data_IF_155490590500
#
_entry.id   IF_155490590500
#
_cell.length_a   1.000
_cell.length_b   1.000
_cell.length_c   1.000
_cell.angle_alpha   90.00
_cell.angle_beta   90.00
_cell.angle_gamma   90.00
#
_symmetry.space_group_name_H-M   'P 1'
#
loop_
_entity.id
_entity.type
_entity.pdbx_description
1 polymer ?
#
# COMPACT_ATOMS: atom_id res chain seq x y z
N UNK A 1 -10.43 -7.73 11.93
CA UNK A 1 -12.01 -6.95 12.35
C UNK A 1 -11.35 -5.45 11.29
N UNK A 2 -12.31 -5.25 10.52
CA UNK A 2 -12.66 -4.54 9.76
C UNK A 2 -11.90 -2.83 10.03
N UNK A 3 -11.09 -2.41 9.65
CA UNK A 3 -10.33 -1.07 9.93
C UNK A 3 -10.72 0.10 8.87
N UNK A 4 -11.08 -0.44 7.61
CA UNK A 4 -11.62 0.63 6.82
C UNK A 4 -12.50 -0.24 5.92
N UNK A 5 -13.90 0.24 5.13
CA UNK A 5 -14.46 -0.15 4.15
C UNK A 5 -15.08 0.79 3.34
N UNK A 6 -15.01 0.18 2.03
CA UNK A 6 -15.50 1.21 0.77
C UNK A 6 -17.15 0.43 0.66
N UNK A 7 -17.89 1.37 0.66
CA UNK A 7 -19.75 0.48 0.26
C UNK A 7 -20.12 1.02 -1.02
N UNK A 8 -20.06 0.41 -2.46
CA UNK A 8 -20.62 1.38 -3.16
C UNK A 8 -19.89 2.39 -3.76
N UNK A 9 -19.03 2.92 -3.59
CA UNK A 9 -18.79 4.13 -3.67
C UNK A 9 -18.13 4.82 -4.93
N UNK A 10 -17.85 5.61 -5.94
CA UNK A 10 -18.29 6.21 -6.76
C UNK A 10 -17.52 7.43 -6.82
N UNK A 11 -16.76 7.53 -7.16
CA UNK A 11 -15.77 9.04 -7.90
C UNK A 11 -15.56 9.37 -9.00
N UNK A 12 -15.74 10.86 -9.19
CA UNK A 12 -15.63 11.27 -10.51
C UNK A 12 -15.30 12.56 -11.28
N UNK A 13 -13.77 12.53 -11.29
CA UNK A 13 -12.98 14.02 -11.61
C UNK A 13 -13.94 14.98 -12.54
N UNK A 14 -13.56 16.18 -11.94
CA UNK A 14 -13.89 17.32 -12.91
C UNK A 14 -15.66 17.08 -13.64
N UNK A 15 -16.77 16.93 -12.59
CA UNK A 15 -18.17 16.37 -13.19
C UNK A 15 -18.78 17.45 -13.70
N UNK A 16 -19.16 17.57 -14.91
CA UNK A 16 -20.37 18.47 -15.60
C UNK A 16 -19.43 19.24 -16.11
N UNK A 17 -18.23 19.16 -16.83
CA UNK A 17 -17.43 19.68 -17.54
C UNK A 17 -17.31 19.03 -18.93
N UNK A 18 -16.34 19.32 -19.60
CA UNK A 18 -15.37 18.76 -20.77
C UNK A 18 -14.34 17.61 -20.55
N UNK A 19 -14.12 17.47 -19.55
CA UNK A 19 -12.83 16.95 -18.99
C UNK A 19 -13.34 15.80 -17.57
N UNK A 20 -14.48 15.65 -17.26
CA UNK A 20 -15.45 14.78 -17.47
C UNK A 20 -14.59 13.21 -16.78
N UNK A 21 -14.63 12.63 -15.35
CA UNK A 21 -13.91 11.30 -15.70
C UNK A 21 -13.95 10.86 -14.31
N UNK A 22 -14.92 9.17 -15.13
CA UNK A 22 -15.21 8.46 -13.82
C UNK A 22 -13.72 7.20 -13.52
N UNK A 23 -13.52 7.76 -12.01
CA UNK A 23 -12.30 7.29 -11.42
C UNK A 23 -12.33 6.21 -10.81
N UNK A 24 -13.73 6.10 -9.98
CA UNK A 24 -14.25 4.89 -8.90
C UNK A 24 -16.07 4.65 -9.49
N UNK A 25 -16.27 3.61 -9.95
CA UNK A 25 -16.99 3.18 -10.06
C UNK A 25 -18.00 2.04 -9.46
N UNK A 26 -18.64 1.80 -8.79
CA UNK A 26 -19.77 1.40 -7.80
C UNK A 26 -18.58 0.40 -7.13
N UNK A 27 -17.36 0.61 -6.28
CA UNK A 27 -16.24 0.26 -5.83
C UNK A 27 -16.33 -0.59 -4.40
N UNK A 28 -16.91 -1.56 -3.99
CA UNK A 28 -16.74 -2.40 -2.67
C UNK A 28 -15.41 -3.04 -2.22
N UNK A 29 -15.32 -2.64 -0.97
CA UNK A 29 -13.64 -3.24 -0.85
C UNK A 29 -13.54 -3.40 0.95
N UNK A 30 -13.31 -4.45 1.57
CA UNK A 30 -12.93 -4.18 3.22
C UNK A 30 -11.81 -4.47 3.29
N UNK A 31 -10.45 -3.59 4.09
CA UNK A 31 -9.59 -3.58 4.84
C UNK A 31 -9.52 -4.15 6.51
N UNK A 32 -8.53 -5.19 6.69
CA UNK A 32 -8.63 -5.59 7.87
C UNK A 32 -7.40 -5.29 8.59
N UNK A 33 -7.94 -4.89 10.07
CA UNK A 33 -6.50 -4.92 10.82
C UNK A 33 -5.54 -6.09 11.05
N UNK A 34 -4.39 -5.73 11.19
CA UNK A 34 -3.39 -6.72 11.46
C UNK A 34 -3.01 -7.46 10.18
N UNK A 35 -3.70 -6.64 9.20
CA UNK A 35 -3.54 -7.71 7.33
C UNK A 35 -2.58 -6.47 6.80
N UNK A 36 -2.12 -6.52 5.11
CA UNK A 36 -1.39 -5.92 4.08
C UNK A 36 -1.98 -6.55 3.30
N UNK A 37 -2.99 -5.50 2.30
CA UNK A 37 -3.65 -5.59 1.24
C UNK A 37 -3.17 -4.85 0.41
N UNK A 38 -3.00 -5.41 -0.52
CA UNK A 38 -1.83 -5.11 -1.78
C UNK A 38 -3.46 -4.42 -2.92
N UNK A 39 -3.50 -3.11 -3.43
CA UNK A 39 -4.40 -2.43 -4.86
C UNK A 39 -3.50 -2.91 -5.90
N UNK A 40 -3.85 -3.05 -6.66
CA UNK A 40 -2.66 -3.47 -8.16
C UNK A 40 -4.04 -3.24 -9.56
N UNK A 41 -3.78 -2.69 -10.40
CA UNK A 41 -4.09 -1.89 -11.30
C UNK A 41 -3.47 -1.70 -12.46
N UNK A 42 -3.52 -0.99 -13.57
CA UNK A 42 -3.18 -0.47 -14.69
C UNK A 42 -3.06 0.96 -14.63
N UNK A 43 -2.16 1.38 -14.86
CA UNK A 43 -2.24 2.79 -14.64
C UNK A 43 -3.70 3.51 -14.77
N UNK A 44 -4.52 4.66 -14.04
CA UNK A 44 -5.66 4.91 -14.28
C UNK A 44 -6.50 4.25 -14.55
N UNK A 45 -6.56 2.99 -13.56
CA UNK A 45 -7.48 1.89 -13.15
C UNK A 45 -8.40 2.61 -11.52
N UNK A 46 -8.09 3.89 -11.36
CA UNK A 46 -8.67 4.07 -9.67
C UNK A 46 -7.69 3.96 -8.45
N UNK A 47 -6.86 3.33 -8.58
CA UNK A 47 -6.22 2.87 -7.10
C UNK A 47 -5.81 4.06 -6.37
N UNK A 48 -4.95 4.74 -6.67
CA UNK A 48 -4.73 6.35 -5.98
C UNK A 48 -5.73 6.98 -5.85
N UNK A 49 -6.86 7.12 -6.74
CA UNK A 49 -7.88 7.53 -6.20
C UNK A 49 -9.09 6.89 -4.93
N UNK A 50 -8.84 5.59 -5.18
CA UNK A 50 -9.25 4.66 -3.50
C UNK A 50 -8.55 5.08 -2.25
N UNK A 51 -7.04 5.35 -2.74
CA UNK A 51 -6.62 5.83 -1.21
C UNK A 51 -6.85 7.19 -0.77
N UNK A 52 -7.24 8.13 -1.60
CA UNK A 52 -7.71 9.34 -1.29
C UNK A 52 -9.07 9.51 -0.99
N UNK A 53 -9.86 8.78 -1.25
CA UNK A 53 -11.23 8.50 -0.76
C UNK A 53 -11.27 7.99 0.66
N UNK A 54 -10.52 6.89 1.19
CA UNK A 54 -10.22 5.92 2.28
C UNK A 54 -9.61 7.36 3.42
N UNK A 55 -8.97 8.21 2.82
CA UNK A 55 -8.29 8.97 3.54
C UNK A 55 -8.69 10.57 3.88
N UNK A 56 -10.64 10.19 3.11
CA UNK A 56 -11.27 11.26 3.21
C UNK A 56 -10.33 12.57 2.27
N UNK A 57 -9.29 12.78 1.76
CA UNK A 57 -9.13 13.57 1.02
C UNK A 57 -10.18 14.15 -0.20
N UNK A 58 -10.27 13.02 -0.56
CA UNK A 58 -11.47 12.97 -2.03
C UNK A 58 -12.94 12.92 -0.89
N UNK A 59 -14.02 13.66 -1.44
CA UNK A 59 -15.63 13.79 -1.16
C UNK A 59 -15.83 12.09 -1.86
N UNK A 60 -16.63 11.32 -1.43
CA UNK A 60 -17.46 10.54 -2.84
C UNK A 60 -18.39 11.10 -3.31
N UNK A 61 -18.42 10.85 -4.45
CA UNK A 61 -19.70 11.28 -5.71
C UNK A 61 -20.69 10.24 -5.29
N UNK A 62 -20.79 9.14 -5.07
CA UNK A 62 -21.95 7.89 -4.42
C UNK A 62 -21.09 6.73 -3.72
N UNK A 63 -21.90 6.22 -2.35
CA UNK A 63 -21.59 5.58 -1.79
C UNK A 63 -21.00 5.99 -0.48
N UNK A 64 -20.53 4.71 0.46
CA UNK A 64 -20.18 5.02 1.39
C UNK A 64 -18.62 4.92 2.01
N UNK A 65 -17.70 5.24 2.48
CA UNK A 65 -16.90 4.87 3.19
C UNK A 65 -16.30 5.33 4.57
N UNK A 66 -16.37 3.94 5.54
CA UNK A 66 -15.84 3.29 6.90
C UNK A 66 -14.22 3.41 6.98
N UNK A 67 -14.30 4.17 8.30
CA UNK A 67 -12.73 4.07 8.89
C UNK A 67 -12.67 3.60 10.55
N UNK A 68 -12.43 2.42 10.53
CA UNK A 68 -12.61 2.24 11.90
C UNK A 68 -14.02 1.94 13.01
N UNK A 69 -15.43 1.36 11.36
CA UNK A 69 -16.67 1.46 11.89
C UNK A 69 -17.04 2.95 11.98
N UNK A 70 -16.52 4.27 11.01
CA UNK A 70 -17.52 5.77 11.08
C UNK A 70 -17.82 5.87 9.78
N UNK A 71 -18.87 5.89 9.52
CA UNK A 71 -18.77 6.72 8.27
C UNK A 71 -17.79 7.77 7.81
N UNK A 72 -16.74 8.57 7.14
CA UNK A 72 -16.15 9.41 7.30
C UNK A 72 -16.84 10.71 7.12
N UNK A 73 -17.57 10.45 6.23
CA UNK A 73 -18.94 11.84 5.64
C UNK A 73 -19.58 12.24 6.35
N UNK A 74 -20.21 11.53 7.48
CA UNK A 74 -21.53 11.85 8.47
C UNK A 74 -21.23 13.40 9.40
N UNK A 75 -19.68 13.52 8.98
CA UNK A 75 -19.12 14.76 10.39
C UNK A 75 -17.90 15.24 9.42
N UNK A 76 -18.55 15.95 8.34
CA UNK A 76 -17.25 17.14 7.75
C UNK A 76 -16.14 17.21 9.15
N UNK A 77 -16.72 17.63 9.64
CA UNK A 77 -15.54 18.44 11.02
C UNK A 77 -14.98 17.55 11.53
N UNK A 78 -15.12 16.43 11.49
CA UNK A 78 -13.91 15.41 12.19
C UNK A 78 -12.81 14.77 10.72
N UNK A 79 -13.40 15.65 10.13
CA UNK A 79 -12.02 14.97 8.60
C UNK A 79 -10.71 15.18 8.99
N UNK A 80 -10.41 16.31 10.12
CA UNK A 80 -9.10 15.70 10.10
C UNK A 80 -8.81 14.70 11.24
N UNK A 81 -9.30 14.57 11.97
CA UNK A 81 -9.15 13.12 13.03
C UNK A 81 -8.83 11.95 12.33
N UNK A 82 -10.20 11.93 10.71
CA UNK A 82 -9.70 10.49 9.73
C UNK A 82 -8.88 10.91 9.57
N UNK A 83 -7.97 11.76 8.61
CA UNK A 83 -6.47 11.73 8.47
C UNK A 83 -5.37 11.55 9.13
N UNK A 84 -5.74 11.33 10.70
CA UNK A 84 -5.20 11.09 11.43
C UNK A 84 -4.36 9.44 11.80
N UNK A 85 -6.34 8.97 11.59
CA UNK A 85 -6.30 7.47 12.01
C UNK A 85 -6.15 6.66 10.81
N UNK A 86 -6.42 7.20 9.15
CA UNK A 86 -6.19 6.78 8.09
C UNK A 86 -5.21 7.58 7.36
N UNK A 87 -3.48 7.22 7.98
CA UNK A 87 -2.23 8.17 7.25
C UNK A 87 -2.66 7.80 5.42
N UNK A 88 -2.04 8.51 4.95
CA UNK A 88 -1.55 8.43 3.81
C UNK A 88 -0.24 9.23 3.31
N UNK A 89 0.49 7.92 2.83
CA UNK A 89 1.82 8.43 2.05
C UNK A 89 1.67 8.22 0.90
N UNK A 90 1.97 9.43 0.13
CA UNK A 90 2.07 9.79 -1.07
C UNK A 90 3.15 8.91 -2.23
N UNK A 91 2.81 8.75 -3.49
CA UNK A 91 3.97 8.41 -4.44
C UNK A 91 5.45 9.75 -4.55
N UNK A 92 6.46 9.05 -4.31
CA UNK A 92 7.21 9.83 -3.94
C UNK A 92 7.16 10.99 -2.74
N UNK A 93 7.11 10.34 -1.44
CA UNK A 93 6.86 11.40 0.03
C UNK A 93 7.82 12.10 0.10
N UNK A 94 9.38 11.69 -0.14
CA UNK A 94 10.31 12.53 -0.26
C UNK A 94 10.40 14.17 -0.51
N UNK A 95 9.36 14.37 -1.41
CA UNK A 95 9.40 15.51 -2.23
C UNK A 95 8.67 16.46 -0.91
N UNK A 96 7.50 15.81 -0.06
CA UNK A 96 6.96 16.29 0.54
C UNK A 96 7.70 16.79 1.86
N UNK A 97 8.72 16.95 2.13
CA UNK A 97 9.40 17.10 3.06
C UNK A 97 9.65 18.78 3.18
N UNK A 98 9.50 19.39 4.20
CA UNK A 98 9.59 21.33 3.61
C UNK A 98 10.56 21.65 4.86
N UNK A 99 10.46 20.96 6.10
CA UNK A 99 10.63 21.63 7.69
C UNK A 99 12.69 22.00 7.42
N UNK A 100 12.65 22.57 8.40
CA UNK A 100 14.41 23.14 8.54
C UNK A 100 14.91 21.58 9.10
N UNK A 101 14.78 20.43 9.72
CA UNK A 101 15.11 19.38 9.90
C UNK A 101 14.21 17.94 9.96
N UNK A 102 14.55 17.12 9.81
CA UNK A 102 13.99 15.80 9.74
C UNK A 102 13.15 15.63 11.05
N UNK A 103 13.72 16.22 12.09
CA UNK A 103 12.68 15.76 13.57
C UNK A 103 11.42 16.54 13.21
N UNK A 104 11.50 18.34 13.14
CA UNK A 104 10.84 19.06 12.41
C UNK A 104 9.68 18.60 11.63
N UNK A 105 10.26 17.70 10.42
CA UNK A 105 9.27 17.22 9.41
C UNK A 105 8.37 16.15 10.25
N UNK A 106 8.86 15.18 11.14
CA UNK A 106 8.02 13.84 11.48
C UNK A 106 7.56 14.33 12.86
N UNK A 107 7.77 15.48 13.26
CA UNK A 107 6.72 16.14 14.41
C UNK A 107 5.51 16.99 13.68
N UNK A 108 5.38 17.18 12.85
CA UNK A 108 4.62 17.90 12.32
C UNK A 108 2.91 17.24 11.99
N UNK A 109 2.87 15.69 11.76
CA UNK A 109 1.79 15.30 12.16
C UNK A 109 1.69 15.44 14.12
N UNK A 110 1.96 14.54 15.04
CA UNK A 110 1.92 14.90 16.32
C UNK A 110 1.69 16.18 16.88
N UNK A 111 2.30 17.33 16.20
CA UNK A 111 1.99 18.66 16.69
C UNK A 111 0.32 19.19 15.99
N UNK A 112 0.16 18.73 15.00
CA UNK A 112 -0.87 18.85 14.66
C UNK A 112 -2.02 18.01 15.17
N UNK A 113 -1.60 17.13 16.14
CA UNK A 113 -2.87 16.29 17.12
C UNK A 113 -2.79 17.10 18.52
N UNK A 114 -2.29 17.97 18.59
CA UNK A 114 -2.20 18.81 20.22
C UNK A 114 -1.46 17.80 20.90
N UNK A 115 -0.62 17.02 20.53
CA UNK A 115 0.14 16.17 21.53
C UNK A 115 1.24 16.95 22.39
N UNK A 116 1.36 16.98 23.44
CA UNK A 116 2.40 17.44 24.62
C UNK A 116 4.31 17.11 23.82
N UNK A 117 4.84 17.99 24.34
CA UNK A 117 6.43 17.64 23.71
C UNK A 117 6.78 16.51 23.90
N UNK A 118 6.94 16.02 25.09
CA UNK A 118 7.04 14.88 25.30
C UNK A 118 6.69 13.09 24.55
N UNK A 119 5.03 13.59 24.22
CA UNK A 119 4.40 12.49 23.60
C UNK A 119 5.26 12.63 22.16
N UNK A 120 5.57 13.94 21.35
CA UNK A 120 5.80 14.46 20.24
C UNK A 120 7.21 13.80 19.84
N UNK A 121 7.89 13.85 20.85
CA UNK A 121 9.82 13.23 20.94
C UNK A 121 9.64 11.63 20.93
N UNK A 122 8.54 11.43 21.74
CA UNK A 122 8.46 9.93 22.21
C UNK A 122 8.15 9.22 20.97
N UNK A 123 7.10 9.90 20.02
CA UNK A 123 6.70 8.97 18.64
C UNK A 123 6.99 9.15 17.58
N UNK A 124 8.73 10.99 17.67
CA UNK A 124 9.24 11.06 16.65
C UNK A 124 10.48 9.72 16.44
N UNK A 125 11.04 9.65 17.56
CA UNK A 125 11.99 8.69 17.73
C UNK A 125 11.70 6.97 17.07
N UNK A 126 10.07 6.90 17.96
CA UNK A 126 9.46 5.43 17.49
C UNK A 126 9.56 5.44 16.30
N UNK A 127 8.99 6.30 15.91
CA UNK A 127 8.69 6.53 14.41
C UNK A 127 9.72 6.11 12.95
N UNK A 128 11.02 6.70 13.31
CA UNK A 128 12.24 6.46 12.73
C UNK A 128 12.77 5.18 13.35
N UNK A 129 12.61 5.10 14.41
CA UNK A 129 13.25 3.28 14.93
C UNK A 129 12.50 2.59 13.35
N UNK A 130 11.04 2.73 13.75
CA UNK A 130 10.21 2.05 12.89
C UNK A 130 10.05 2.27 11.06
N UNK A 131 10.84 2.56 10.42
CA UNK A 131 11.35 2.59 9.34
C UNK A 131 12.80 2.74 8.96
N UNK A 132 13.67 2.26 10.32
CA UNK A 132 15.47 2.34 10.60
C UNK A 132 15.96 3.41 9.64
N UNK A 133 15.63 4.62 10.02
CA UNK A 133 16.13 5.84 10.25
C UNK A 133 16.83 5.97 11.47
N UNK A 134 18.19 6.15 11.44
CA UNK A 134 19.42 6.79 12.15
C UNK A 134 18.77 8.17 12.55
N UNK A 135 18.79 8.02 14.24
CA UNK A 135 18.25 9.40 14.84
C UNK A 135 19.46 10.21 14.75
N UNK A 136 20.95 10.17 14.62
CA UNK A 136 21.34 11.31 14.59
C UNK A 136 21.20 12.53 13.20
N UNK A 137 20.20 11.36 12.10
CA UNK A 137 19.62 12.55 11.07
C UNK A 137 18.99 13.33 11.50
N UNK A 138 17.96 12.84 12.95
CA UNK A 138 16.74 13.58 13.04
C UNK A 138 17.09 15.22 13.12
N UNK A 139 18.30 15.87 13.55
CA UNK A 139 18.66 17.07 13.42
C UNK A 139 19.42 17.73 12.06
N UNK A 140 19.69 16.87 11.23
CA UNK A 140 19.91 17.68 9.81
C UNK A 140 18.96 17.82 9.23
N UNK A 141 19.08 18.60 8.52
CA UNK A 141 17.76 19.42 7.26
C UNK A 141 17.98 18.25 6.49
N UNK A 142 16.64 18.20 6.03
CA UNK A 142 16.13 16.80 4.70
C UNK A 142 16.80 17.05 3.57
N UNK A 143 17.10 18.05 3.11
CA UNK A 143 18.19 18.13 1.57
C UNK A 143 19.49 17.70 1.79
N UNK A 144 19.94 17.29 2.95
CA UNK A 144 21.42 16.51 3.07
C UNK A 144 20.87 15.45 3.04
N UNK A 145 19.95 14.71 3.20
CA UNK A 145 19.94 13.03 3.07
C UNK A 145 19.73 12.47 1.75
N UNK A 146 20.14 11.09 1.83
CA UNK A 146 20.07 10.21 -0.01
C UNK A 146 18.43 10.03 0.45
N UNK A 147 18.24 9.99 -1.01
CA UNK A 147 16.72 9.81 -1.64
C UNK A 147 16.06 8.86 -0.60
N UNK A 148 16.73 7.62 -0.24
CA UNK A 148 15.85 6.35 0.60
C UNK A 148 16.38 6.79 1.77
N UNK A 149 16.71 7.91 2.41
CA UNK A 149 16.86 8.49 4.01
C UNK A 149 15.58 9.62 4.37
N UNK A 150 15.56 10.28 2.82
CA UNK A 150 14.25 11.18 2.52
C UNK A 150 12.81 10.36 2.67
N UNK A 151 13.13 9.64 1.66
CA UNK A 151 11.84 8.48 1.91
C UNK A 151 10.89 8.01 3.34
N UNK A 152 12.15 7.22 3.86
CA UNK A 152 11.97 6.81 5.09
C UNK A 152 11.93 7.77 6.15
N UNK A 153 12.26 9.17 6.57
CA UNK A 153 11.71 10.38 6.79
C UNK A 153 10.55 10.49 6.46
N UNK A 154 9.51 10.64 5.51
CA UNK A 154 8.53 10.81 5.10
C UNK A 154 7.68 10.03 5.65
N UNK A 155 7.76 8.37 5.40
CA UNK A 155 7.05 7.06 5.72
C UNK A 155 7.06 7.58 7.22
N UNK A 156 8.38 7.89 7.93
CA UNK A 156 8.05 8.67 9.58
C UNK A 156 7.05 9.11 10.04
N UNK A 157 7.20 10.44 9.28
CA UNK A 157 6.22 11.47 9.50
C UNK A 157 4.62 11.02 9.69
N UNK A 158 4.18 10.41 8.75
CA UNK A 158 2.80 10.01 8.98
C UNK A 158 2.71 8.33 9.70
N UNK A 159 3.49 7.93 10.00
CA UNK A 159 3.94 6.90 10.88
C UNK A 159 3.71 7.45 12.81
N UNK A 160 4.38 8.54 13.10
CA UNK A 160 4.22 9.26 14.01
C UNK A 160 3.19 9.58 14.56
N UNK A 161 1.79 9.16 13.77
CA UNK A 161 0.68 9.85 13.83
C UNK A 161 -0.10 8.38 14.35
N UNK A 162 0.83 7.78 14.86
CA UNK A 162 0.12 5.69 14.77
C UNK A 162 -1.11 5.60 14.11
N UNK A 163 -1.18 5.60 12.94
CA UNK A 163 -2.81 5.40 12.48
C UNK A 163 -2.91 4.01 12.48
N UNK A 164 -4.33 3.96 12.67
CA UNK A 164 -4.91 2.89 12.75
C UNK A 164 -4.88 1.80 10.98
N UNK A 165 -5.10 2.50 10.36
CA UNK A 165 -5.23 2.35 8.72
C UNK A 165 -3.54 3.35 8.39
N UNK A 166 -2.95 2.34 7.30
CA UNK A 166 -1.70 3.38 6.45
C UNK A 166 -2.09 2.92 4.93
N UNK A 167 -2.16 3.92 4.46
CA UNK A 167 -2.15 3.76 3.28
C UNK A 167 -0.62 3.98 2.40
N UNK A 168 -0.11 3.51 1.77
CA UNK A 168 0.85 3.63 1.14
C UNK A 168 0.60 3.27 -0.49
N UNK A 169 1.03 4.70 -1.36
CA UNK A 169 1.22 4.96 -2.53
C UNK A 169 2.45 4.46 -2.74
N UNK A 170 2.91 3.13 -4.09
CA UNK A 170 4.48 3.10 -4.51
C UNK A 170 5.55 3.38 -3.55
N UNK A 171 5.37 2.65 -2.12
CA UNK A 171 6.23 3.18 -1.28
C UNK A 171 8.10 2.42 -1.75
N UNK A 172 7.62 2.09 -2.23
CA UNK A 172 9.72 1.32 -2.98
C UNK A 172 9.69 1.85 -4.47
N UNK A 173 8.84 2.77 -5.08
CA UNK A 173 9.13 2.75 -6.56
C UNK A 173 10.38 3.76 -6.32
N UNK A 174 11.57 3.46 -7.73
CA UNK A 174 12.50 3.93 -7.33
C UNK A 174 13.86 3.73 -6.33
N UNK A 175 13.30 2.81 -5.83
CA UNK A 175 14.31 2.21 -4.64
C UNK A 175 15.31 0.84 -5.13
N UNK A 176 17.05 0.97 -4.71
CA UNK A 176 17.09 -0.25 -5.00
C UNK A 176 16.88 -1.71 -4.62
N UNK A 177 17.13 -2.62 -4.88
CA UNK A 177 16.66 -3.52 -4.45
C UNK A 177 16.94 -4.30 -2.59
N UNK A 178 17.69 -3.15 -2.48
CA UNK A 178 18.16 -3.68 -1.25
C UNK A 178 17.42 -2.40 -0.05
N UNK A 179 16.87 -1.17 -0.88
CA UNK A 179 16.64 0.22 -0.16
C UNK A 179 14.90 -0.48 -0.29
N UNK A 180 14.11 -1.16 -1.03
CA UNK A 180 13.22 -1.63 -1.07
C UNK A 180 13.20 -3.08 -0.01
N UNK A 181 13.56 -3.87 -0.23
CA UNK A 181 13.70 -4.68 0.99
C UNK A 181 13.29 -4.21 2.23
N UNK A 182 14.32 -3.17 2.77
CA UNK A 182 14.53 -2.22 4.06
C UNK A 182 12.94 -1.93 4.22
N UNK A 183 12.43 -1.01 3.24
CA UNK A 183 11.54 -0.39 3.37
C UNK A 183 10.02 -1.23 3.49
N UNK A 184 9.88 -2.18 2.74
CA UNK A 184 8.71 -3.23 2.95
C UNK A 184 8.77 -3.82 3.95
N UNK A 185 9.89 -4.35 4.40
CA UNK A 185 9.82 -5.07 5.35
C UNK A 185 9.91 -4.21 7.02
N UNK A 186 10.20 -2.79 6.90
CA UNK A 186 9.72 -2.61 8.00
C UNK A 186 8.49 -2.10 8.34
N UNK A 187 7.65 -1.95 6.86
CA UNK A 187 6.07 -1.57 6.92
C UNK A 187 6.01 -3.34 7.36
N UNK A 188 5.81 -4.18 6.67
CA UNK A 188 5.62 -5.52 7.68
C UNK A 188 5.86 -5.79 9.26
N UNK A 189 6.93 -5.28 9.88
CA UNK A 189 7.10 -5.38 10.95
C UNK A 189 6.40 -4.13 11.62
N UNK A 190 6.01 -2.96 11.30
CA UNK A 190 4.74 -2.13 11.69
C UNK A 190 3.92 -2.73 12.11
N UNK A 191 3.53 -3.45 11.05
CA UNK A 191 1.89 -4.04 11.26
C UNK A 191 1.49 -5.30 12.22
N UNK A 192 2.54 -5.72 12.85
CA UNK A 192 3.03 -7.16 13.47
C UNK A 192 2.84 -6.51 14.75
N UNK A 193 4.04 -5.24 14.86
CA UNK A 193 3.87 -4.52 16.01
C UNK A 193 2.85 -3.68 16.33
N UNK A 194 1.87 -3.24 15.80
CA UNK A 194 1.08 -2.24 16.13
C UNK A 194 -0.76 -3.08 15.90
N UNK A 195 -0.70 -3.74 15.09
CA UNK A 195 -1.66 -4.59 14.61
C UNK A 195 -2.59 -3.53 13.37
N UNK A 196 -1.97 -2.28 12.91
CA UNK A 196 -2.62 -1.91 11.57
C UNK A 196 -2.90 -2.20 10.64
N UNK A 197 -4.04 -2.07 9.97
CA UNK A 197 -4.22 -1.95 8.45
C UNK A 197 -2.91 -1.66 7.41
N UNK A 198 -2.84 -2.32 6.69
CA UNK A 198 -1.75 -1.40 5.27
C UNK A 198 -2.70 -1.64 4.21
N UNK A 199 -2.98 -0.43 3.62
CA UNK A 199 -3.43 -0.45 2.01
C UNK A 199 -1.89 -0.71 1.11
N UNK A 200 -1.73 -0.93 0.38
CA UNK A 200 -0.11 -0.92 -0.78
C UNK A 200 -0.80 -1.06 -1.62
N UNK A 201 -0.22 -0.05 -2.38
CA UNK A 201 -0.20 0.09 -3.69
C UNK A 201 1.17 -0.13 -4.61
N UNK A 202 1.07 -0.96 -5.40
CA UNK A 202 2.37 -1.22 -5.98
C UNK A 202 1.99 -1.91 -7.44
N UNK A 203 2.75 -1.45 -8.48
CA UNK A 203 3.05 -1.97 -9.79
C UNK A 203 3.98 -3.36 -10.01
N UNK A 204 4.78 -3.49 -8.41
CA UNK A 204 5.13 -4.99 -8.32
C UNK A 204 4.40 -5.72 -7.94
N UNK A 205 4.34 -6.86 -8.67
CA UNK A 205 3.52 -8.08 -8.48
C UNK A 205 4.54 -9.32 -7.34
N UNK A 206 6.06 -8.80 -7.70
CA UNK A 206 6.71 -9.61 -6.91
C UNK A 206 6.72 -9.14 -4.82
N UNK A 207 6.86 -7.69 -4.79
CA UNK A 207 6.50 -6.85 -3.62
C UNK A 207 4.94 -7.35 -3.29
N UNK A 208 3.60 -7.11 -4.22
CA UNK A 208 2.07 -7.66 -3.85
C UNK A 208 2.43 -9.33 -3.48
N UNK A 209 3.01 -10.23 -3.92
CA UNK A 209 2.67 -11.41 -3.77
C UNK A 209 3.82 -12.21 -2.20
N UNK A 210 5.01 -10.85 -1.96
CA UNK A 210 5.88 -11.28 -1.08
C UNK A 210 4.97 -10.86 0.52
N UNK A 211 4.69 -9.77 0.25
CA UNK A 211 4.23 -9.34 1.59
C UNK A 211 2.70 -9.16 1.71
N UNK A 212 1.73 -9.25 0.53
CA UNK A 212 0.33 -8.89 1.15
C UNK A 212 -0.61 -10.30 1.35
N UNK A 213 -0.92 -9.73 2.55
CA UNK A 213 -2.43 -10.99 2.60
C UNK A 213 -3.61 -11.38 1.85
N UNK A 214 -3.60 -10.11 1.07
CA UNK A 214 -4.97 -9.65 0.51
C UNK A 214 -4.65 -8.61 -0.46
N UNK A 215 -5.32 -9.02 -1.58
CA UNK A 215 -5.40 -8.46 -3.25
C UNK A 215 -6.66 -8.10 -3.57
N UNK A 216 -6.87 -6.57 -3.78
CA UNK A 216 -7.90 -5.97 -4.66
C UNK A 216 -7.37 -5.93 -5.88
N UNK A 217 -7.75 -6.07 -7.24
CA UNK A 217 -7.39 -6.16 -8.43
C UNK A 217 -8.38 -4.65 -9.02
N UNK A 218 -8.02 -3.86 -9.31
CA UNK A 218 -8.74 -2.56 -9.86
C UNK A 218 -8.70 -2.50 -11.65
N UNK A 219 -9.86 -2.74 -12.07
CA UNK A 219 -9.79 -2.46 -13.63
C UNK A 219 -10.92 -1.69 -14.02
N UNK A 220 -10.63 -0.58 -14.99
CA UNK A 220 -12.06 -0.13 -15.54
C UNK A 220 -12.41 0.67 -14.40
N UNK A 221 -11.84 1.17 -13.30
CA UNK A 221 -12.58 2.30 -12.60
C UNK A 221 -13.41 1.32 -11.49
N UNK A 222 -13.29 -0.51 -11.83
CA UNK A 222 -14.12 -1.24 -10.50
C UNK A 222 -13.38 -1.88 -10.21
N UNK A 223 -13.51 -3.10 -9.25
CA UNK A 223 -13.11 -4.29 -8.71
C UNK A 223 -13.16 -5.45 -9.52
N UNK A 224 -12.34 -5.68 -10.00
CA UNK A 224 -12.24 -7.12 -11.13
C UNK A 224 -12.33 -8.09 -10.01
N UNK A 225 -11.28 -8.47 -9.39
CA UNK A 225 -10.94 -9.38 -7.97
C UNK A 225 -10.62 -9.14 -7.08
N UNK A 226 -10.77 -9.84 -6.02
CA UNK A 226 -10.31 -9.79 -4.48
C UNK A 226 -10.23 -10.94 -3.77
N UNK A 227 -9.17 -11.15 -3.31
CA UNK A 227 -8.61 -12.72 -2.76
C UNK A 227 -7.84 -13.09 -1.79
N UNK A 228 -7.12 -13.51 -1.57
CA UNK A 228 -5.49 -14.05 -0.76
C UNK A 228 -4.91 -14.32 -1.96
N UNK A 229 -3.65 -13.65 -2.04
CA UNK A 229 -2.52 -13.62 -3.41
C UNK A 229 -2.59 -14.87 -4.53
N UNK A 230 -2.57 -16.14 -3.70
CA UNK A 230 -2.99 -17.75 -4.40
C UNK A 230 -4.06 -17.82 -5.23
N UNK A 231 -4.83 -17.48 -4.79
CA UNK A 231 -6.69 -16.75 -5.59
C UNK A 231 -6.53 -16.01 -6.47
N UNK A 232 -5.85 -14.58 -6.39
CA UNK A 232 -5.79 -14.05 -7.19
C UNK A 232 -4.61 -14.22 -8.46
N UNK A 233 -3.71 -14.77 -8.25
CA UNK A 233 -2.74 -14.88 -9.65
C UNK A 233 -3.36 -16.47 -9.85
N UNK A 234 -3.48 -17.38 -9.23
CA UNK A 234 -4.68 -18.46 -9.93
C UNK A 234 -5.50 -18.06 -11.12
N UNK A 235 -5.92 -16.85 -11.34
CA UNK A 235 -6.07 -15.98 -12.51
C UNK A 235 -5.69 -15.45 -13.48
N UNK A 236 -4.04 -15.89 -13.49
CA UNK A 236 -3.27 -15.25 -14.63
C UNK A 236 -3.24 -15.02 -15.79
N UNK A 237 -4.34 -15.68 -16.47
CA UNK A 237 -4.82 -15.53 -17.83
C UNK A 237 -5.61 -14.12 -17.62
N UNK A 238 -6.62 -14.01 -17.25
CA UNK A 238 -7.54 -13.19 -16.84
C UNK A 238 -7.35 -11.61 -16.12
N UNK A 239 -6.16 -11.49 -15.57
CA UNK A 239 -5.16 -10.32 -15.36
C UNK A 239 -4.22 -10.29 -16.43
N UNK A 240 -3.96 -11.01 -17.26
CA UNK A 240 -3.17 -10.46 -17.95
C UNK A 240 -4.27 -10.65 -19.42
N UNK A 241 -5.07 -10.24 -19.82
CA UNK A 241 -6.15 -9.93 -20.64
C UNK A 241 -6.16 -8.66 -20.22
N UNK A 242 -6.50 -8.44 -18.78
CA UNK A 242 -6.65 -6.77 -18.68
C UNK A 242 -5.42 -6.38 -18.63
N UNK A 243 -4.42 -6.60 -19.09
CA UNK A 243 -3.21 -5.52 -19.07
C UNK A 243 -1.96 -5.34 -17.97
N UNK A 244 -2.47 -6.35 -17.09
CA UNK A 244 -2.10 -6.71 -15.77
C UNK A 244 -0.97 -7.51 -15.95
N UNK A 245 0.49 -7.56 -15.19
CA UNK A 245 1.15 -8.49 -14.81
C UNK A 245 1.62 -9.56 -14.02
N UNK A 246 1.79 -10.55 -14.07
CA UNK A 246 1.58 -11.60 -12.75
C UNK A 246 2.99 -11.57 -12.38
N UNK A 247 3.16 -11.85 -11.37
CA UNK A 247 5.07 -12.34 -11.08
C UNK A 247 5.76 -13.08 -12.15
N UNK A 248 6.98 -12.70 -12.39
CA UNK A 248 7.94 -13.27 -12.97
C UNK A 248 8.23 -14.99 -13.05
N UNK A 249 7.94 -15.50 -12.14
CA UNK A 249 7.78 -16.93 -11.56
C UNK A 249 6.33 -17.44 -11.98
N UNK A 250 5.62 -17.15 -11.70
CA UNK A 250 4.26 -17.62 -12.36
C UNK A 250 3.89 -17.38 -14.21
N UNK A 251 4.44 -15.86 -14.37
CA UNK A 251 4.28 -15.67 -16.00
C UNK A 251 5.60 -17.40 -16.31
N UNK A 252 6.50 -18.09 -15.96
CA UNK A 252 7.52 -19.21 -16.28
C UNK A 252 6.83 -19.71 -16.48
N UNK A 253 5.73 -20.59 -15.47
CA UNK A 253 5.23 -21.46 -14.98
C UNK A 253 4.01 -21.67 -16.45
N UNK A 254 3.40 -20.23 -16.43
CA UNK A 254 2.43 -19.97 -17.19
C UNK A 254 3.23 -20.89 -18.64
N UNK A 255 4.30 -20.38 -19.44
CA UNK A 255 5.12 -20.71 -20.50
C UNK A 255 5.22 -21.91 -20.63
N UNK A 256 5.62 -22.45 -19.41
CA UNK A 256 5.94 -23.87 -19.40
C UNK A 256 4.52 -24.90 -19.80
N UNK A 257 3.63 -24.06 -18.87
CA UNK A 257 2.23 -24.89 -19.26
C UNK A 257 1.82 -24.82 -20.74
N UNK A 258 1.74 -23.85 -21.63
CA UNK A 258 1.87 -23.37 -22.67
C UNK A 258 2.44 -24.57 -23.94
N UNK A 259 3.99 -25.11 -23.22
CA UNK A 259 4.45 -25.61 -23.96
C UNK A 259 4.35 -27.49 -23.57
N UNK A 260 3.16 -27.71 -22.82
CA UNK A 260 2.77 -28.97 -22.53
C UNK A 260 3.50 -29.49 -21.21
N UNK A 261 3.97 -28.62 -20.79
CA UNK A 261 3.89 -29.23 -19.56
C UNK A 261 2.75 -28.88 -17.98
N UNK A 262 2.89 -30.48 -17.74
CA UNK A 262 1.82 -30.54 -16.80
C UNK A 262 2.25 -29.61 -15.34
N UNK A 263 2.00 -28.22 -14.92
CA UNK A 263 2.78 -27.25 -13.85
C UNK A 263 1.52 -26.44 -13.50
N UNK A 264 1.38 -26.24 -11.96
CA UNK A 264 0.55 -25.69 -11.62
C UNK A 264 0.97 -24.21 -11.64
N UNK A 265 0.26 -23.32 -12.43
CA UNK A 265 0.35 -21.65 -12.57
C UNK A 265 -0.14 -21.10 -11.70
N UNK A 266 -0.80 -21.34 -10.39
CA UNK A 266 -0.94 -20.99 -9.28
C UNK A 266 0.15 -20.42 -8.17
N UNK A 267 1.53 -21.43 -8.54
CA UNK A 267 2.81 -20.67 -7.43
C UNK A 267 3.04 -19.29 -8.07
N UNK A 268 3.06 -18.23 -6.59
CA UNK A 268 3.51 -16.95 -7.45
C UNK A 268 4.63 -16.77 -6.37
N UNK A 269 5.35 -17.16 -5.84
CA UNK A 269 6.82 -17.20 -5.29
C UNK A 269 7.93 -17.88 -5.92
N UNK A 270 9.16 -17.42 -5.74
CA UNK A 270 10.46 -18.66 -6.19
C UNK A 270 10.11 -19.77 -5.38
N UNK A 271 9.67 -19.68 -4.00
CA UNK A 271 10.02 -20.86 -3.61
C UNK A 271 9.02 -22.24 -3.80
N UNK A 272 7.62 -21.72 -4.61
CA UNK A 272 6.62 -22.14 -4.73
C UNK A 272 6.76 -22.91 -6.09
N UNK A 273 7.47 -21.95 -6.85
CA UNK A 273 8.00 -22.18 -8.49
C UNK A 273 8.85 -22.98 -8.52
N UNK A 274 9.77 -23.12 -7.49
CA UNK A 274 10.97 -23.86 -7.60
C UNK A 274 10.88 -25.23 -7.42
N UNK A 275 9.87 -25.90 -6.44
CA UNK A 275 9.21 -27.00 -5.99
C UNK A 275 8.11 -27.45 -7.04
N UNK A 276 7.72 -26.64 -7.72
CA UNK A 276 6.78 -27.08 -8.92
C UNK A 276 7.75 -27.54 -10.38
N UNK A 277 9.06 -26.97 -10.62
CA UNK A 277 9.82 -27.20 -11.59
C UNK A 277 10.24 -28.50 -11.23
N UNK A 278 11.11 -28.85 -9.61
CA UNK A 278 11.12 -29.98 -9.53
C UNK A 278 10.34 -31.17 -9.10
N UNK A 279 9.38 -30.96 -8.93
CA UNK A 279 8.50 -31.78 -9.36
C UNK A 279 8.29 -32.36 -10.35
N UNK A 280 8.35 -31.44 -11.74
CA UNK A 280 8.34 -32.05 -13.14
C UNK A 280 9.77 -32.50 -13.41
N UNK A 281 10.56 -32.30 -13.05
CA UNK A 281 12.28 -32.95 -13.60
C UNK A 281 12.90 -34.36 -12.52
N UNK A 282 11.22 -34.80 -11.54
CA UNK A 282 11.11 -35.48 -10.91
C UNK A 282 12.74 -35.68 -9.55
N UNK A 283 13.23 -34.46 -9.63
CA UNK A 283 13.98 -34.47 -8.30
C UNK A 283 13.45 -33.87 -6.72
N UNK A 284 13.56 -35.52 -6.20
CA UNK A 284 13.48 -34.87 -4.60
C UNK A 284 14.85 -34.19 -4.53
N UNK A 285 14.58 -32.56 -4.07
CA UNK A 285 15.67 -32.14 -3.79
C UNK A 285 16.72 -32.40 -2.28
N UNK A 286 17.51 -32.90 -3.16
CA UNK A 286 18.74 -33.83 -1.85
C UNK A 286 19.55 -31.79 -2.39
N UNK A 287 19.63 -31.18 -1.02
CA UNK A 287 20.34 -30.32 -0.83
C UNK A 287 20.81 -30.49 0.83
#
# INVERSE_FOLDING_TARGET
MTAAELKNVSYTYSKGTPFESAAVTDVSAVFESGMITGIIGHTGSGKSTVAQLINGLLPVSSGEVFVCGKNIWEDPKRMRQVRFTAGLVFQYPEYQLFDETVYKDISFGPKNMGLSEKEIDERVRDAARDVGLDEALLEKSPFELSGGQKRRAAIAGVLAMRPKVLILDEPAAGLDPRGRREVLGNIAAYRDKTGAAIIMISHSMEDIAEYCDKIVVMSDSKVLLSGTPEEVFSHSDELMKTGLTVPRVTKVLCELKTMGYDVDTSAYTVDKAEKEILRLFGGEGKC
#
